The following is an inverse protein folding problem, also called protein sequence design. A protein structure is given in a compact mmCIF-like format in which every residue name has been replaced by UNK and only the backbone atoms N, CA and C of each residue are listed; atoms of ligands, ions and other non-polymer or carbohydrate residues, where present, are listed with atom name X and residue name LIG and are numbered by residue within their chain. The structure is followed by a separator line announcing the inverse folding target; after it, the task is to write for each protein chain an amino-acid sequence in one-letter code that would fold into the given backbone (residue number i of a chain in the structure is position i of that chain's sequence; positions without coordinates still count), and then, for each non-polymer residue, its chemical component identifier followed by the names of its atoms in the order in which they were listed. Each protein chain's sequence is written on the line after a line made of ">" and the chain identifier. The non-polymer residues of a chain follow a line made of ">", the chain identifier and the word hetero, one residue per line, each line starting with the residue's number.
data_IF_281662870880
#
_entry.id   IF_281662870880
#
_cell.length_a   1.000
_cell.length_b   1.000
_cell.length_c   1.000
_cell.angle_alpha   90.00
_cell.angle_beta   90.00
_cell.angle_gamma   90.00
#
_symmetry.space_group_name_H-M   'P 1'
#
loop_
_entity.id
_entity.type
_entity.pdbx_description
1 polymer ?
#
# COMPACT_ATOMS: atom_id res chain seq x y z
N UNK A 1 8.49 22.56 -7.46
CA UNK A 1 8.89 21.44 -6.77
C UNK A 1 8.23 21.33 -5.43
N UNK A 2 7.12 20.31 -6.11
CA UNK A 2 6.27 19.59 -5.44
C UNK A 2 5.87 18.32 -5.59
N UNK A 3 6.40 17.67 -6.90
CA UNK A 3 7.10 16.26 -7.58
C UNK A 3 7.49 15.14 -6.09
N UNK A 4 8.65 15.48 -5.33
CA UNK A 4 8.55 14.57 -4.04
C UNK A 4 8.34 14.57 -3.11
N UNK A 5 6.79 15.27 -2.85
CA UNK A 5 5.69 14.64 -1.80
C UNK A 5 5.34 13.69 -2.19
N UNK A 6 4.96 13.73 -3.48
CA UNK A 6 3.49 12.18 -3.87
C UNK A 6 4.81 11.46 -4.00
N UNK A 7 5.83 11.16 -4.30
CA UNK A 7 6.66 10.16 -4.73
C UNK A 7 6.78 9.47 -2.86
N UNK A 8 6.98 10.38 -2.04
CA UNK A 8 6.95 9.74 -0.65
C UNK A 8 5.77 9.33 0.16
N UNK A 9 4.49 9.78 -0.41
CA UNK A 9 3.06 9.71 -0.27
C UNK A 9 3.07 8.13 -1.00
N UNK A 10 2.60 7.77 -1.68
CA UNK A 10 2.81 6.64 -2.73
C UNK A 10 3.96 5.38 -1.90
N UNK A 11 5.08 6.14 -1.71
CA UNK A 11 6.52 4.85 -1.19
C UNK A 11 6.12 4.54 0.40
N UNK A 12 5.11 5.38 0.97
CA UNK A 12 4.60 5.28 2.36
C UNK A 12 3.76 3.91 2.26
N UNK A 13 2.55 4.47 1.48
CA UNK A 13 1.53 3.52 1.59
C UNK A 13 1.87 2.19 1.02
N UNK A 14 2.87 1.89 0.22
CA UNK A 14 3.03 0.81 0.01
C UNK A 14 3.97 -0.04 1.15
N UNK A 15 4.58 0.90 1.32
CA UNK A 15 5.15 0.35 2.77
C UNK A 15 4.51 -0.45 3.86
N UNK A 16 4.03 0.42 4.65
CA UNK A 16 2.36 0.22 5.48
C UNK A 16 1.70 -1.06 5.14
N UNK A 17 1.46 -0.66 3.53
CA UNK A 17 0.52 -2.60 2.53
C UNK A 17 1.37 -3.79 3.05
N UNK A 18 2.66 -3.51 3.26
CA UNK A 18 3.64 -4.84 2.39
C UNK A 18 4.00 -5.02 4.82
N UNK A 19 4.20 -4.24 5.33
CA UNK A 19 3.68 -4.41 6.98
C UNK A 19 2.65 -4.85 7.04
N UNK A 20 1.06 -4.46 6.67
CA UNK A 20 0.00 -5.39 7.30
C UNK A 20 -0.14 -6.43 6.57
N UNK A 21 0.17 -6.83 5.27
CA UNK A 21 0.17 -8.07 4.39
C UNK A 21 1.30 -9.49 5.90
N UNK A 22 2.67 -8.85 6.68
CA UNK A 22 3.41 -9.75 7.05
C UNK A 22 2.96 -9.69 8.07
N UNK A 23 1.72 -8.69 8.87
CA UNK A 23 0.94 -9.25 9.96
C UNK A 23 -0.40 -9.89 9.68
N UNK A 24 -0.46 -10.78 8.69
CA UNK A 24 -1.63 -11.46 8.41
C UNK A 24 -2.89 -10.58 8.01
N UNK A 25 -3.10 -8.93 7.92
CA UNK A 25 -4.22 -8.51 7.43
C UNK A 25 -4.83 -8.88 6.18
N UNK A 26 -5.88 -8.43 5.61
CA UNK A 26 -6.82 -9.16 4.49
C UNK A 26 -6.09 -7.95 3.75
N UNK A 27 -5.75 -8.03 2.00
CA UNK A 27 -5.97 -7.06 1.32
C UNK A 27 -6.69 -6.06 1.63
N UNK A 28 -8.08 -6.39 1.65
CA UNK A 28 -9.61 -5.35 2.10
C UNK A 28 -9.01 -4.18 2.95
N UNK A 29 -8.73 -4.55 4.10
CA UNK A 29 -8.00 -3.60 5.81
C UNK A 29 -6.94 -2.75 5.23
N UNK A 30 -5.90 -3.77 4.14
CA UNK A 30 -4.73 -3.37 3.76
C UNK A 30 -5.19 -1.89 2.38
N UNK A 31 -6.12 -2.17 1.91
CA UNK A 31 -6.81 -1.05 1.10
C UNK A 31 -7.39 -0.18 2.27
N UNK A 32 -7.92 0.16 3.05
CA UNK A 32 -9.28 0.66 3.54
C UNK A 32 -7.47 1.91 4.56
N UNK A 33 -6.70 0.88 5.20
CA UNK A 33 -5.80 1.53 6.12
C UNK A 33 -4.28 2.22 5.10
N UNK A 34 -4.04 1.72 3.44
CA UNK A 34 -3.50 2.60 2.93
C UNK A 34 -3.97 3.22 1.58
N UNK A 35 -4.99 3.53 1.45
CA UNK A 35 -5.94 3.90 0.72
C UNK A 35 -5.12 3.73 -0.85
N UNK A 36 -4.56 2.52 -0.86
CA UNK A 36 -4.33 1.96 -2.44
C UNK A 36 -5.51 1.69 -2.70
N UNK A 37 -5.53 1.53 -4.40
CA UNK A 37 -6.77 0.35 -4.48
C UNK A 37 -6.58 -1.20 -4.92
N UNK A 38 -6.95 -2.20 -4.83
CA UNK A 38 -6.84 -3.19 -5.20
C UNK A 38 -5.73 -3.83 -6.31
N UNK A 39 -5.62 -3.00 -7.26
CA UNK A 39 -4.62 -3.04 -8.60
C UNK A 39 -3.39 -2.80 -8.30
N UNK A 40 -2.88 -1.58 -7.19
CA UNK A 40 -1.81 -1.42 -6.20
C UNK A 40 -1.60 -2.13 -5.35
N UNK A 41 -2.19 -2.69 -4.70
CA UNK A 41 -2.12 -4.42 -3.87
C UNK A 41 -1.41 -5.29 -4.52
N UNK A 42 -2.06 -5.39 -6.15
CA UNK A 42 -1.92 -6.79 -6.80
C UNK A 42 -0.58 -6.57 -7.20
N UNK A 43 0.09 -4.73 -7.83
CA UNK A 43 1.57 -4.67 -7.74
C UNK A 43 2.70 -5.32 -6.74
N UNK A 44 1.77 -5.00 -5.71
CA UNK A 44 2.25 -5.22 -4.82
C UNK A 44 2.75 -6.54 -4.15
N UNK A 45 1.82 -7.75 -4.63
CA UNK A 45 2.19 -9.09 -4.33
C UNK A 45 1.53 -9.05 -3.12
N UNK A 46 0.45 -8.37 -2.84
CA UNK A 46 -0.36 -7.96 -1.34
C UNK A 46 -2.06 -9.24 -1.28
N UNK A 47 -2.42 -9.57 -2.60
CA UNK A 47 -3.24 -10.25 -3.05
C UNK A 47 -2.20 -11.83 -3.31
N UNK A 48 -2.21 -12.24 -2.37
CA UNK A 48 -1.80 -14.05 -2.67
C UNK A 48 -2.84 -14.89 -1.56
#
# INVERSE_FOLDING_TARGET
>A
RQEGRQEGAAEKAQAIARQLRNMGMTPEQIEQATGLSGAELKKLSICA
#
